data_IF_694102641387
#
_entry.id   IF_694102641387
#
_cell.length_a   1.000
_cell.length_b   1.000
_cell.length_c   1.000
_cell.angle_alpha   90.00
_cell.angle_beta   90.00
_cell.angle_gamma   90.00
#
_symmetry.space_group_name_H-M   'P 1'
#
loop_
_entity.id
_entity.type
_entity.pdbx_description
1 polymer ?
#
# COMPACT_ATOMS: atom_id res chain seq x y z
N UNK A 1 -13.37 -2.32 -27.78
CA UNK A 1 -12.06 -2.68 -27.03
C UNK A 1 -11.74 -1.26 -27.13
N UNK A 2 -11.93 0.19 -26.35
CA UNK A 2 -11.37 1.08 -26.64
C UNK A 2 -9.53 1.32 -26.12
N UNK A 3 -8.67 0.60 -26.73
CA UNK A 3 -7.51 0.82 -25.88
C UNK A 3 -6.97 2.28 -25.76
N UNK A 4 -6.84 2.42 -24.13
CA UNK A 4 -6.45 3.78 -23.86
C UNK A 4 -5.26 4.30 -24.32
N UNK A 5 -5.17 5.60 -25.03
CA UNK A 5 -3.39 5.61 -25.96
C UNK A 5 -2.42 5.43 -24.58
N UNK A 6 -1.50 5.16 -25.50
CA UNK A 6 -0.03 5.06 -24.32
C UNK A 6 -0.17 6.38 -23.27
N UNK A 7 0.28 7.39 -23.68
CA UNK A 7 0.01 8.62 -23.17
C UNK A 7 -1.11 8.67 -22.09
N UNK A 8 -2.03 7.81 -22.26
CA UNK A 8 -3.19 8.43 -20.79
C UNK A 8 -2.83 6.99 -20.25
N UNK A 9 -2.65 6.04 -20.04
CA UNK A 9 -1.64 4.93 -19.39
C UNK A 9 -0.65 5.09 -18.37
N UNK A 10 0.22 6.09 -18.85
CA UNK A 10 1.21 6.92 -18.43
C UNK A 10 0.63 7.82 -17.34
N UNK A 11 0.10 8.70 -17.87
CA UNK A 11 -0.53 10.01 -16.70
C UNK A 11 -1.60 9.10 -15.71
N UNK A 12 -1.95 7.93 -16.33
CA UNK A 12 -3.12 7.44 -15.03
C UNK A 12 -1.98 6.75 -13.75
N UNK A 13 -1.11 6.18 -14.86
CA UNK A 13 0.21 5.71 -13.19
C UNK A 13 0.68 6.56 -12.87
N UNK A 14 0.92 7.81 -13.14
CA UNK A 14 1.63 9.26 -12.58
C UNK A 14 1.00 9.51 -11.54
N UNK A 15 -0.67 9.99 -11.92
CA UNK A 15 -1.56 10.38 -10.93
C UNK A 15 -1.62 9.29 -9.69
N UNK A 16 -1.99 8.04 -10.08
CA UNK A 16 -1.78 7.02 -8.83
C UNK A 16 -1.03 7.36 -8.07
N UNK A 17 0.13 7.20 -8.89
CA UNK A 17 2.07 7.59 -7.76
C UNK A 17 2.01 8.78 -7.08
N UNK A 18 1.79 9.43 -7.49
CA UNK A 18 1.37 10.72 -6.54
C UNK A 18 0.37 10.82 -5.45
N UNK A 19 -0.64 10.10 -5.69
CA UNK A 19 -1.93 9.48 -4.46
C UNK A 19 -1.03 8.88 -3.51
N UNK A 20 -0.65 7.99 -3.85
CA UNK A 20 0.06 7.22 -3.30
C UNK A 20 1.11 7.61 -2.47
N UNK A 21 2.10 8.55 -3.09
CA UNK A 21 3.02 9.16 -2.35
C UNK A 21 2.59 10.06 -1.02
N UNK A 22 1.21 10.22 -1.57
CA UNK A 22 0.97 11.26 -0.52
C UNK A 22 0.04 10.72 0.86
N UNK A 23 0.19 9.11 0.43
CA UNK A 23 -0.21 8.24 1.73
C UNK A 23 -0.11 8.94 2.95
N UNK A 24 1.53 8.45 3.13
CA UNK A 24 2.12 8.68 4.37
C UNK A 24 1.95 9.80 5.02
N UNK A 25 2.37 10.61 4.35
CA UNK A 25 2.50 12.00 5.44
C UNK A 25 0.91 12.56 5.48
N UNK A 26 -0.10 12.69 5.02
CA UNK A 26 -1.77 12.67 5.13
C UNK A 26 -1.78 11.76 6.57
N UNK A 27 -1.72 10.66 6.14
CA UNK A 27 -2.20 9.46 7.57
C UNK A 27 -0.90 10.16 8.63
N UNK A 28 0.18 10.41 8.76
CA UNK A 28 0.68 10.95 9.90
C UNK A 28 0.35 12.58 10.50
N UNK A 29 -0.56 13.13 9.51
CA UNK A 29 -1.33 14.11 9.96
C UNK A 29 -2.75 14.12 11.04
N UNK A 30 -3.31 13.11 10.44
CA UNK A 30 -4.48 12.41 11.15
C UNK A 30 -3.51 11.48 11.82
N UNK A 31 -2.84 11.21 12.31
CA UNK A 31 -2.83 10.20 13.73
C UNK A 31 -1.80 10.67 14.63
N UNK A 32 -2.08 12.36 14.84
CA UNK A 32 -1.55 13.25 15.69
C UNK A 32 -2.50 12.96 17.09
N UNK A 33 -3.90 13.38 16.30
CA UNK A 33 -4.81 13.24 17.24
C UNK A 33 -5.66 12.05 17.05
N UNK A 34 -5.49 11.28 15.97
CA UNK A 34 -6.47 9.94 15.89
C UNK A 34 -5.50 8.75 16.31
N UNK A 35 -6.22 7.51 16.59
CA UNK A 35 -5.73 6.45 16.72
C UNK A 35 -5.49 5.62 15.22
N UNK A 36 -4.82 4.73 15.08
CA UNK A 36 -4.62 4.21 13.76
C UNK A 36 -5.59 3.11 13.02
N UNK A 37 -6.62 2.78 14.09
CA UNK A 37 -8.23 2.22 13.91
C UNK A 37 -9.03 3.07 13.45
N UNK A 38 -9.32 4.58 13.64
CA UNK A 38 -10.32 5.36 13.75
C UNK A 38 -9.74 5.79 12.37
N UNK A 39 -8.40 6.51 12.08
CA UNK A 39 -7.88 6.43 10.55
C UNK A 39 -8.02 5.40 9.52
N UNK A 40 -8.37 4.51 9.62
CA UNK A 40 -8.78 3.11 8.67
C UNK A 40 -9.46 3.53 8.75
N UNK A 41 -11.05 2.75 9.94
CA UNK A 41 -12.01 3.20 9.70
C UNK A 41 -13.16 4.37 8.80
N UNK A 42 -12.53 5.32 8.89
CA UNK A 42 -13.19 6.65 8.01
C UNK A 42 -12.46 6.61 6.91
N UNK A 43 -11.27 6.25 6.24
CA UNK A 43 -11.06 6.06 5.09
C UNK A 43 -11.37 4.76 3.96
N UNK A 44 -11.71 3.77 4.74
CA UNK A 44 -12.12 2.75 4.85
C UNK A 44 -13.46 2.85 4.46
N UNK A 45 -14.74 3.71 5.28
CA UNK A 45 -15.84 4.15 4.40
C UNK A 45 -15.80 4.88 3.84
N UNK A 46 -14.76 5.99 3.60
CA UNK A 46 -15.33 6.69 1.96
C UNK A 46 -14.74 5.84 0.91
N UNK A 47 -13.61 5.16 1.26
CA UNK A 47 -13.22 4.15 0.26
C UNK A 47 -14.79 3.41 -0.59
N UNK A 48 -15.06 2.38 0.10
CA UNK A 48 -16.22 1.59 0.50
C UNK A 48 -17.45 2.35 -0.25
N UNK A 49 -17.82 3.80 -0.06
CA UNK A 49 -18.68 4.51 -0.71
C UNK A 49 -18.23 4.66 -1.69
N UNK A 50 -17.12 5.67 -2.00
CA UNK A 50 -16.84 5.73 -3.54
C UNK A 50 -17.09 4.68 -4.71
N UNK A 51 -16.60 3.79 -4.10
CA UNK A 51 -15.99 2.36 -5.25
C UNK A 51 -17.42 1.86 -5.02
N UNK A 52 -18.49 1.48 -4.27
CA UNK A 52 -19.78 1.93 -4.45
C UNK A 52 -20.59 2.58 -5.55
N UNK A 53 -20.15 3.77 -5.42
CA UNK A 53 -20.83 4.79 -6.27
C UNK A 53 -20.59 4.61 -7.50
N UNK A 54 -19.26 4.23 -7.43
CA UNK A 54 -18.43 3.61 -9.11
C UNK A 54 -19.29 2.60 -9.68
N UNK A 55 -19.84 1.30 -9.19
CA UNK A 55 -20.05 0.11 -9.06
C UNK A 55 -21.53 0.43 -9.59
N UNK A 56 -22.04 1.42 -9.03
CA UNK A 56 -24.19 1.46 -8.98
C UNK A 56 -24.07 2.25 -10.46
N UNK A 57 -22.60 3.60 -10.86
CA UNK A 57 -22.63 4.10 -11.54
C UNK A 57 -22.42 3.40 -13.07
N UNK A 58 -21.69 2.34 -12.75
CA UNK A 58 -21.40 1.20 -13.84
C UNK A 58 -22.71 -0.28 -14.34
N UNK A 59 -23.33 -0.13 -13.85
CA UNK A 59 -24.74 -0.74 -13.90
C UNK A 59 -24.53 -2.66 -13.26
N UNK A 60 -23.16 -2.27 -12.28
CA UNK A 60 -22.44 -3.59 -12.13
C UNK A 60 -23.20 -4.12 -10.51
N UNK A 61 -23.95 -3.44 -10.17
CA UNK A 61 -24.41 -3.82 -8.21
C UNK A 61 -24.97 -5.63 -8.22
N UNK A 62 -25.41 -6.17 -9.58
CA UNK A 62 -25.50 -7.92 -9.63
C UNK A 62 -24.10 -8.54 -8.87
N UNK A 63 -23.02 -8.09 -9.40
CA UNK A 63 -21.82 -8.71 -9.65
C UNK A 63 -21.53 -8.67 -8.01
N UNK A 64 -22.16 -7.36 -6.91
CA UNK A 64 -21.87 -7.64 -5.44
C UNK A 64 -21.73 -8.97 -4.59
N UNK A 65 -23.35 -9.71 -5.22
CA UNK A 65 -23.73 -10.55 -4.42
C UNK A 65 -23.31 -12.15 -5.40
N UNK A 66 -22.20 -11.95 -6.49
CA UNK A 66 -21.99 -13.30 -7.77
C UNK A 66 -20.99 -13.73 -6.92
N UNK A 67 -20.60 -14.17 -6.00
CA UNK A 67 -19.67 -14.81 -5.28
C UNK A 67 -20.48 -16.53 -4.48
N UNK A 68 -19.82 -17.60 -5.04
CA UNK A 68 -19.79 -18.14 -4.34
C UNK A 68 -19.68 -18.80 -2.66
N UNK A 69 -20.17 -18.70 -1.48
CA UNK A 69 -19.97 -18.53 -0.25
C UNK A 69 -18.11 -18.76 0.23
N UNK A 70 -17.49 -19.96 -0.37
CA UNK A 70 -16.19 -20.20 -0.38
C UNK A 70 -15.63 -19.03 -1.33
N UNK A 71 -15.39 -18.57 -2.46
CA UNK A 71 -15.19 -17.40 -3.06
C UNK A 71 -15.11 -15.77 -2.00
N UNK A 72 -16.39 -16.08 -1.72
CA UNK A 72 -16.49 -15.02 -0.42
C UNK A 72 -15.72 -14.84 0.43
N UNK A 73 -15.85 -16.23 1.07
CA UNK A 73 -14.63 -16.37 2.17
C UNK A 73 -13.52 -16.11 1.78
N UNK A 74 -12.77 -16.60 0.63
CA UNK A 74 -11.64 -16.35 0.32
C UNK A 74 -11.50 -14.44 0.77
N UNK A 75 -12.16 -13.81 -0.87
CA UNK A 75 -12.25 -12.92 -0.85
C UNK A 75 -12.16 -12.08 0.65
N UNK A 76 -13.12 -12.39 1.80
CA UNK A 76 -13.00 -11.51 3.11
C UNK A 76 -11.52 -12.14 3.82
N UNK A 77 -10.63 -13.13 3.36
CA UNK A 77 -9.35 -13.58 3.74
C UNK A 77 -7.92 -12.27 3.19
N UNK A 78 -8.56 -12.41 2.10
CA UNK A 78 -7.83 -11.41 1.39
C UNK A 78 -7.87 -9.88 1.82
N UNK A 79 -8.70 -9.56 2.08
CA UNK A 79 -9.66 -8.38 2.46
C UNK A 79 -8.80 -8.10 4.05
N UNK A 80 -9.26 -8.75 4.52
CA UNK A 80 -8.78 -9.48 6.55
C UNK A 80 -7.16 -8.59 6.13
N UNK A 81 -6.50 -9.42 5.61
CA UNK A 81 -4.71 -9.50 5.60
C UNK A 81 -3.97 -8.65 4.72
N UNK A 82 -4.31 -8.26 3.42
CA UNK A 82 -3.68 -7.50 2.63
C UNK A 82 -4.58 -5.64 2.59
N UNK A 83 -5.75 -5.82 3.51
CA UNK A 83 -6.03 -4.58 3.76
C UNK A 83 -6.55 -4.03 4.61
N UNK A 84 -7.32 -4.26 5.83
CA UNK A 84 -7.40 -4.38 7.28
C UNK A 84 -5.88 -4.75 8.45
N UNK A 85 -5.58 -5.84 7.92
CA UNK A 85 -4.02 -5.69 8.74
C UNK A 85 -3.22 -4.91 8.34
N UNK A 86 -3.03 -5.37 6.90
CA UNK A 86 -1.66 -4.18 6.40
C UNK A 86 -1.78 -3.04 6.87
N UNK A 87 -2.99 -2.70 6.55
CA UNK A 87 -3.14 -1.04 6.97
C UNK A 87 -3.31 -0.20 8.39
N UNK A 88 -3.96 -1.25 9.37
CA UNK A 88 -3.43 -1.59 10.51
C UNK A 88 -1.83 -1.17 11.20
N UNK A 89 -1.33 -2.18 10.55
CA UNK A 89 0.21 -2.13 11.03
C UNK A 89 1.03 -0.88 10.22
N UNK A 90 0.66 -1.00 8.78
CA UNK A 90 1.20 0.32 8.08
C UNK A 90 0.85 1.42 8.98
N UNK A 91 -0.28 1.92 9.40
CA UNK A 91 -0.66 3.52 10.10
C UNK A 91 -0.18 3.30 11.46
N UNK A 92 0.21 2.13 12.22
CA UNK A 92 0.92 2.04 13.31
C UNK A 92 2.39 2.13 13.24
N UNK A 93 2.78 1.81 11.92
CA UNK A 93 4.54 2.16 12.02
C UNK A 93 4.60 3.73 11.78
N UNK A 94 3.84 4.04 10.57
CA UNK A 94 3.66 5.54 10.33
C UNK A 94 3.40 6.83 11.85
N UNK A 95 2.92 6.18 13.16
CA UNK A 95 2.46 6.67 14.12
C UNK A 95 4.45 6.43 15.12
N UNK A 96 4.91 5.72 14.86
CA UNK A 96 6.22 5.95 15.16
C UNK A 96 7.25 6.15 14.83
N UNK A 97 7.19 6.02 13.52
CA UNK A 97 8.22 6.74 12.41
C UNK A 97 7.68 7.81 11.78
N UNK A 98 9.22 8.77 11.22
CA UNK A 98 9.08 9.68 10.21
C UNK A 98 8.03 9.09 9.38
N UNK A 99 7.22 9.88 8.43
CA UNK A 99 6.12 9.43 7.51
C UNK A 99 7.08 8.92 6.13
N UNK A 100 8.42 9.70 6.13
CA UNK A 100 9.26 8.82 4.73
C UNK A 100 9.96 7.69 5.07
N UNK A 101 9.87 7.45 6.40
CA UNK A 101 10.95 6.10 7.07
C UNK A 101 10.03 5.26 6.73
N UNK A 102 8.89 5.01 7.36
CA UNK A 102 7.78 4.44 7.39
C UNK A 102 7.61 3.91 5.67
N UNK A 103 7.18 5.11 4.63
CA UNK A 103 6.98 4.34 3.13
C UNK A 103 8.26 3.87 3.12
N UNK A 104 9.29 3.67 2.77
CA UNK A 104 10.33 3.54 2.65
C UNK A 104 10.71 1.79 3.08
N UNK A 105 10.35 1.68 4.48
CA UNK A 105 10.74 0.20 5.49
C UNK A 105 9.16 -0.13 4.32
N UNK A 106 8.15 0.34 4.06
CA UNK A 106 6.97 -0.26 3.65
C UNK A 106 7.31 -0.97 1.84
N UNK A 107 8.33 0.12 1.19
CA UNK A 107 8.73 -0.38 0.24
C UNK A 107 9.52 -2.07 0.04
N UNK A 108 9.42 -2.65 0.85
CA UNK A 108 10.08 -3.95 0.96
C UNK A 108 8.94 -5.27 0.57
N UNK A 109 7.66 -4.83 0.25
CA UNK A 109 6.75 -5.46 -0.13
C UNK A 109 6.68 -6.19 -1.30
N UNK A 110 7.15 -5.34 -2.47
CA UNK A 110 8.06 -5.86 -3.73
C UNK A 110 8.54 -7.14 -3.60
N UNK A 111 9.36 -7.09 -2.84
CA UNK A 111 10.40 -8.47 -3.11
C UNK A 111 9.66 -9.52 -2.18
N UNK A 112 9.36 -8.98 -1.13
CA UNK A 112 8.37 -9.97 -0.47
C UNK A 112 7.39 -11.32 -1.05
N UNK A 113 6.58 -10.22 -1.77
CA UNK A 113 5.81 -10.72 -2.96
C UNK A 113 6.63 -11.90 -3.68
N UNK A 114 7.61 -11.31 -4.20
CA UNK A 114 8.66 -12.55 -5.15
C UNK A 114 8.67 -13.60 -3.67
N UNK A 115 8.96 -13.53 -2.89
CA UNK A 115 9.70 -14.41 -1.94
C UNK A 115 8.53 -15.63 -1.76
N UNK A 116 7.31 -15.26 -1.46
CA UNK A 116 5.82 -15.67 -0.95
C UNK A 116 5.21 -16.42 -2.25
N UNK A 117 5.60 -16.00 -3.74
CA UNK A 117 5.22 -16.39 -4.90
C UNK A 117 6.43 -17.68 -5.44
N UNK A 118 7.37 -17.57 -4.73
CA UNK A 118 8.23 -18.85 -5.20
C UNK A 118 7.72 -20.09 -3.46
N UNK A 119 7.57 -19.40 -2.70
CA UNK A 119 6.71 -20.43 -1.56
C UNK A 119 5.33 -21.10 -1.97
N UNK A 120 5.04 -19.99 -2.31
CA UNK A 120 3.01 -20.14 -2.57
C UNK A 120 2.72 -21.14 -3.77
N UNK A 121 3.53 -20.51 -4.60
CA UNK A 121 2.98 -20.90 -6.14
C UNK A 121 4.48 -21.70 -6.68
N UNK A 122 5.39 -21.54 -5.87
CA UNK A 122 6.59 -22.69 -6.28
C UNK A 122 6.79 -22.12 -7.68
N UNK A 123 7.24 -20.70 -7.37
CA UNK A 123 7.88 -20.18 -8.74
C UNK A 123 9.44 -20.61 -8.06
N UNK A 124 10.43 -21.04 -9.18
CA UNK A 124 11.65 -21.23 -9.03
C UNK A 124 12.36 -20.12 -8.18
N UNK A 125 12.99 -20.36 -7.00
CA UNK A 125 13.98 -19.51 -6.22
C UNK A 125 15.24 -19.47 -7.04
N UNK A 126 15.63 -18.16 -7.45
CA UNK A 126 17.10 -18.02 -8.05
C UNK A 126 18.21 -16.81 -7.80
N UNK A 127 19.71 -17.29 -7.49
CA UNK A 127 20.52 -16.52 -6.93
C UNK A 127 20.15 -15.05 -7.39
N UNK A 128 19.54 -14.71 -8.12
CA UNK A 128 19.55 -13.60 -8.49
C UNK A 128 17.95 -12.55 -7.22
N UNK A 129 17.45 -13.67 -6.84
CA UNK A 129 16.07 -13.25 -6.13
C UNK A 129 16.34 -13.07 -4.73
N UNK A 130 17.56 -14.51 -4.20
CA UNK A 130 18.54 -14.14 -3.55
C UNK A 130 19.04 -12.99 -2.75
N UNK A 131 19.68 -12.25 -4.05
CA UNK A 131 20.60 -10.70 -4.10
C UNK A 131 19.78 -9.77 -4.05
N UNK A 132 18.65 -9.79 -4.25
CA UNK A 132 17.86 -8.70 -4.83
C UNK A 132 17.14 -8.32 -3.12
N UNK A 133 16.80 -9.92 -2.31
CA UNK A 133 16.20 -9.60 -0.98
C UNK A 133 17.25 -9.00 0.46
N UNK A 134 18.80 -9.40 -0.35
CA UNK A 134 19.90 -8.97 0.77
C UNK A 134 20.01 -7.70 0.66
N UNK A 135 19.93 -7.22 -0.37
CA UNK A 135 20.27 -5.80 -1.18
C UNK A 135 19.24 -4.93 -0.41
N UNK A 136 17.39 -5.04 -0.62
CA UNK A 136 16.40 -4.22 -0.55
C UNK A 136 16.48 -4.47 1.55
N UNK A 137 17.34 -5.97 2.01
CA UNK A 137 17.47 -5.69 3.50
C UNK A 137 18.09 -4.83 3.65
N UNK A 138 19.46 -4.67 3.18
CA UNK A 138 20.42 -3.89 3.38
C UNK A 138 20.22 -2.11 3.09
N UNK A 139 19.13 -2.08 2.62
CA UNK A 139 18.49 -0.83 2.29
C UNK A 139 18.09 -0.26 3.60
N UNK A 140 17.09 -1.06 3.93
CA UNK A 140 16.42 -1.14 5.43
C UNK A 140 17.21 -0.42 6.20
N UNK A 141 18.31 -1.77 7.12
CA UNK A 141 19.00 -1.49 7.89
C UNK A 141 19.57 -0.30 7.90
N UNK A 142 20.31 0.78 6.40
CA UNK A 142 20.95 1.90 6.46
C UNK A 142 19.90 3.05 6.66
N UNK A 143 18.65 2.73 6.44
CA UNK A 143 17.36 3.93 6.63
C UNK A 143 17.76 4.15 7.91
N UNK A 144 17.51 2.51 9.04
CA UNK A 144 17.85 2.45 10.51
C UNK A 144 18.81 3.09 10.97
N UNK A 145 19.70 3.38 10.21
CA UNK A 145 20.98 4.12 10.94
C UNK A 145 21.63 5.68 10.62
N UNK A 146 19.69 6.28 10.63
CA UNK A 146 20.26 8.13 10.45
C UNK A 146 20.35 8.10 11.41
N UNK A 147 21.66 8.93 11.56
CA UNK A 147 22.10 10.15 12.59
C UNK A 147 21.16 11.26 13.64
N UNK A 148 21.05 10.76 15.09
CA UNK A 148 20.27 11.79 15.72
C UNK A 148 19.02 10.28 16.32
N UNK A 149 19.00 9.16 16.04
CA UNK A 149 18.42 8.39 16.40
C UNK A 149 18.92 7.40 17.79
N UNK A 150 18.38 7.87 18.79
CA UNK A 150 18.86 6.64 19.90
C UNK A 150 17.86 5.67 19.41
N UNK A 151 18.09 4.60 18.93
CA UNK A 151 17.04 3.93 18.49
C UNK A 151 16.67 3.31 19.65
N UNK A 152 15.46 3.98 20.38
CA UNK A 152 14.31 4.02 21.64
C UNK A 152 13.16 3.18 20.97
N UNK A 153 12.47 2.45 22.34
CA UNK A 153 11.78 1.25 21.76
C UNK A 153 11.17 1.51 20.93
N UNK A 154 10.48 2.88 20.71
CA UNK A 154 9.16 2.72 20.17
C UNK A 154 9.54 3.28 18.34
N UNK A 155 10.68 3.39 18.06
CA UNK A 155 11.19 3.51 16.52
C UNK A 155 11.25 2.00 16.44
N UNK A 156 11.74 1.05 17.03
CA UNK A 156 12.05 -0.02 16.83
C UNK A 156 10.62 -0.88 16.44
N UNK A 157 10.08 -0.29 17.28
CA UNK A 157 8.03 -0.89 17.31
C UNK A 157 8.18 -0.07 15.74
N UNK A 158 7.68 0.56 15.28
CA UNK A 158 7.53 1.52 14.09
C UNK A 158 8.34 0.38 12.89
N UNK A 159 9.44 0.43 13.35
CA UNK A 159 10.20 -0.64 11.94
C UNK A 159 9.88 -2.17 11.84
N UNK A 160 8.89 -2.81 12.95
CA UNK A 160 8.65 -4.01 13.50
C UNK A 160 7.09 -4.06 12.50
N UNK A 161 6.58 -3.10 12.73
CA UNK A 161 5.07 -2.85 12.34
C UNK A 161 4.97 -2.30 10.48
N UNK A 162 5.80 -1.44 10.36
CA UNK A 162 6.13 -1.55 8.51
C UNK A 162 6.67 -2.94 8.31
N UNK A 163 7.68 -3.47 8.54
CA UNK A 163 7.95 -4.44 7.83
C UNK A 163 6.99 -5.71 7.95
N UNK A 164 6.34 -6.19 9.22
CA UNK A 164 5.34 -7.13 9.03
C UNK A 164 4.08 -6.22 8.05
N UNK A 165 3.50 -5.14 7.68
CA UNK A 165 2.55 -4.32 6.98
C UNK A 165 3.38 -4.78 5.65
N UNK A 166 4.64 -4.59 4.97
CA UNK A 166 4.77 -4.80 3.91
C UNK A 166 5.25 -6.56 3.58
N UNK A 167 5.09 -7.22 4.69
CA UNK A 167 5.03 -8.59 4.64
C UNK A 167 3.27 -8.89 4.34
N UNK A 168 2.30 -8.50 4.67
CA UNK A 168 1.35 -9.03 4.90
C UNK A 168 0.52 -8.61 3.40
N UNK A 169 1.26 -7.20 2.73
CA UNK A 169 0.80 -6.91 1.37
C UNK A 169 1.47 -7.99 0.16
N UNK A 170 2.61 -8.24 0.89
CA UNK A 170 3.52 -9.08 -0.32
C UNK A 170 2.75 -10.09 -0.39
N UNK A 171 2.64 -11.43 0.77
CA UNK A 171 1.56 -12.24 0.70
C UNK A 171 -0.23 -11.61 -0.05
N UNK A 172 -0.97 -11.19 1.06
CA UNK A 172 -1.37 -10.53 -0.55
C UNK A 172 -1.72 -10.49 -1.68
N UNK A 173 -0.50 -10.08 -2.44
CA UNK A 173 -0.32 -9.59 -3.36
C UNK A 173 0.14 -10.97 -4.15
N UNK A 174 0.38 -12.10 -3.42
CA UNK A 174 0.80 -13.58 -4.07
C UNK A 174 -0.65 -14.01 -4.16
N UNK A 175 -1.52 -13.83 -3.07
CA UNK A 175 -2.48 -14.76 -3.02
C UNK A 175 -3.49 -14.17 -4.08
N UNK A 176 -3.68 -13.03 -3.99
CA UNK A 176 -4.76 -12.06 -5.11
C UNK A 176 -4.34 -12.17 -6.19
N UNK A 177 -3.67 -12.90 -6.92
CA UNK A 177 -3.02 -13.94 -8.35
C UNK A 177 -4.01 -14.69 -8.82
N UNK A 178 -4.35 -15.27 -7.69
CA UNK A 178 -4.96 -16.65 -7.83
C UNK A 178 -6.91 -16.19 -8.08
N UNK A 179 -7.33 -15.02 -7.74
CA UNK A 179 -8.90 -14.51 -7.74
C UNK A 179 -9.22 -14.11 -9.16
N UNK A 180 -9.94 -14.72 -9.44
CA UNK A 180 -10.77 -14.45 -10.61
C UNK A 180 -11.95 -13.01 -10.31
N UNK A 181 -12.46 -12.89 -11.44
CA UNK A 181 -13.41 -11.70 -11.29
C UNK A 181 -13.10 -10.33 -11.49
N UNK A 182 -14.05 -9.40 -10.97
CA UNK A 182 -14.03 -8.19 -10.95
C UNK A 182 -13.22 -7.92 -9.90
N UNK A 183 -12.26 -6.50 -10.17
CA UNK A 183 -11.00 -5.77 -9.03
C UNK A 183 -12.17 -4.90 -8.51
N UNK A 184 -12.71 -4.48 -9.09
CA UNK A 184 -13.80 -3.21 -8.74
C UNK A 184 -14.42 -3.83 -7.45
N UNK A 185 -14.82 -4.98 -7.68
CA UNK A 185 -15.85 -5.58 -6.58
C UNK A 185 -15.03 -6.22 -5.71
N UNK A 186 -14.06 -6.87 -6.03
CA UNK A 186 -13.09 -7.02 -4.87
C UNK A 186 -12.64 -6.33 -4.18
N UNK A 187 -12.17 -4.83 -4.25
CA UNK A 187 -11.38 -3.63 -3.49
C UNK A 187 -13.15 -3.10 -2.93
N UNK A 188 -13.75 -3.16 -3.67
CA UNK A 188 -15.38 -2.69 -2.14
C UNK A 188 -14.95 -3.90 -1.02
N UNK A 189 -15.11 -5.10 -1.51
CA UNK A 189 -15.34 -5.74 -0.18
C UNK A 189 -14.14 -5.95 0.82
N UNK A 190 -13.34 -5.59 0.24
CA UNK A 190 -11.92 -5.23 0.61
C UNK A 190 -11.85 -4.24 1.87
N UNK A 191 -12.36 -3.34 1.40
CA UNK A 191 -12.36 -1.79 1.73
C UNK A 191 -13.76 -2.15 2.71
N UNK A 192 -14.65 -2.42 2.59
CA UNK A 192 -15.93 -2.81 3.45
C UNK A 192 -15.77 -3.39 4.57
N UNK A 193 -15.10 -4.64 4.24
CA UNK A 193 -14.09 -5.68 5.58
C UNK A 193 -13.66 -4.90 6.61
N UNK A 194 -12.26 -4.03 6.21
CA UNK A 194 -11.71 -3.36 6.65
C UNK A 194 -12.38 -1.93 7.60
N UNK A 195 -13.36 -1.47 6.64
CA UNK A 195 -14.22 -0.81 7.69
C UNK A 195 -14.54 -1.62 9.07
N UNK A 196 -15.83 -2.53 9.20
CA UNK A 196 -15.75 -3.27 9.84
C UNK A 196 -15.10 -3.44 10.99
N UNK A 197 -14.18 -4.43 10.62
CA UNK A 197 -13.24 -4.54 11.75
C UNK A 197 -12.15 -3.73 12.38
N UNK A 198 -11.76 -2.29 11.86
CA UNK A 198 -11.91 -1.24 12.20
C UNK A 198 -12.78 -0.60 13.10
N UNK A 199 -13.97 -0.72 12.87
CA UNK A 199 -15.07 -0.02 13.51
C UNK A 199 -15.19 -0.69 14.71
N UNK A 200 -15.20 -2.04 14.91
CA UNK A 200 -15.04 -3.26 16.29
C UNK A 200 -13.97 -2.61 17.11
N UNK A 201 -12.96 -2.67 16.60
CA UNK A 201 -11.54 -2.20 17.10
C UNK A 201 -11.52 -0.58 17.66
N UNK A 202 -12.00 0.30 17.19
CA UNK A 202 -12.29 1.47 17.48
C UNK A 202 -13.38 1.62 18.36
N UNK A 203 -14.56 1.04 18.76
CA UNK A 203 -16.07 1.07 19.69
C UNK A 203 -15.17 0.36 20.70
N UNK A 204 -14.18 -0.57 20.58
CA UNK A 204 -13.57 -1.27 21.88
C UNK A 204 -12.77 -0.74 22.41
N UNK A 205 -11.99 0.27 21.72
CA UNK A 205 -10.90 1.39 22.25
C UNK A 205 -11.60 2.69 22.59
N UNK A 206 -12.71 2.82 22.86
CA UNK A 206 -12.94 4.00 23.34
C UNK A 206 -14.56 4.76 22.63
N UNK A 207 -14.93 3.83 21.95
CA UNK A 207 -15.67 4.86 20.93
C UNK A 207 -15.22 5.49 19.65
N UNK A 208 -16.06 6.15 18.85
CA UNK A 208 -16.10 6.81 17.74
C UNK A 208 -15.39 8.03 17.87
N UNK A 209 -14.36 8.89 17.88
CA UNK A 209 -13.79 10.24 17.98
C UNK A 209 -14.44 11.19 17.41
N UNK A 210 -14.71 12.34 18.04
CA UNK A 210 -15.30 13.61 17.56
C UNK A 210 -14.35 13.89 16.18
N UNK A 211 -14.90 14.18 15.17
CA UNK A 211 -14.26 14.41 14.05
C UNK A 211 -14.00 15.78 13.43
N UNK A 212 -13.07 16.99 12.93
CA UNK A 212 -12.93 18.12 12.48
C UNK A 212 -13.12 18.33 10.76
N UNK A 213 -13.28 19.49 10.58
CA UNK A 213 -13.69 19.76 8.76
C UNK A 213 -12.19 18.76 8.22
N UNK A 214 -10.55 19.15 9.03
CA UNK A 214 -9.87 19.23 8.31
C UNK A 214 -9.71 17.28 8.46
N UNK A 215 -9.96 16.92 9.33
CA UNK A 215 -9.83 15.26 9.41
C UNK A 215 -10.35 14.76 8.12
N UNK A 216 -12.08 15.20 8.28
CA UNK A 216 -13.02 14.67 7.19
C UNK A 216 -12.49 15.07 5.85
N UNK A 217 -11.71 15.93 5.44
CA UNK A 217 -10.59 16.07 4.30
C UNK A 217 -9.38 15.52 3.92
N UNK A 218 -8.77 14.88 5.14
CA UNK A 218 -8.10 13.61 5.08
C UNK A 218 -8.94 12.76 4.70
N UNK A 219 -9.68 12.07 5.03
CA UNK A 219 -10.52 10.76 5.19
C UNK A 219 -10.66 10.71 3.68
N UNK A 220 -11.50 11.82 3.35
CA UNK A 220 -11.61 12.27 2.45
C UNK A 220 -10.41 11.28 1.03
N UNK A 221 -9.56 12.12 1.18
CA UNK A 221 -8.38 12.18 0.68
C UNK A 221 -7.23 10.75 0.32
N UNK A 222 -7.59 10.26 1.58
CA UNK A 222 -6.98 8.55 1.94
C UNK A 222 -8.23 7.75 1.24
N UNK A 223 -8.94 7.91 1.23
CA UNK A 223 -10.07 6.63 1.02
C UNK A 223 -10.60 7.38 -0.46
N UNK A 224 -11.21 8.37 -0.87
CA UNK A 224 -11.00 8.48 -2.49
C UNK A 224 -10.37 8.40 -3.17
N UNK A 225 -9.44 9.96 -2.86
CA UNK A 225 -8.35 9.63 -4.11
C UNK A 225 -7.36 8.48 -4.17
N UNK A 226 -6.93 7.96 -2.81
CA UNK A 226 -5.77 7.10 -2.67
C UNK A 226 -6.13 5.83 -3.11
N UNK A 227 -7.39 5.69 -1.96
CA UNK A 227 -7.93 3.91 -1.90
C UNK A 227 -8.75 4.01 -2.79
N UNK A 228 -9.63 4.44 -3.61
CA UNK A 228 -11.31 4.26 -4.35
C UNK A 228 -10.30 4.56 -6.16
N UNK A 229 -10.11 5.77 -6.53
CA UNK A 229 -9.78 6.53 -7.65
C UNK A 229 -8.11 5.78 -7.83
N UNK A 230 -7.14 5.84 -6.78
CA UNK A 230 -5.86 5.63 -6.96
C UNK A 230 -5.53 4.42 -7.73
N UNK A 231 -6.12 3.25 -6.94
CA UNK A 231 -6.43 2.22 -7.23
C UNK A 231 -7.04 1.75 -8.71
N UNK A 232 -8.11 2.29 -8.95
CA UNK A 232 -8.54 2.08 -10.11
C UNK A 232 -8.30 2.60 -10.94
N UNK A 233 -7.53 3.85 -11.49
CA UNK A 233 -6.44 4.14 -12.24
C UNK A 233 -5.08 3.49 -12.56
N UNK A 234 -4.67 2.83 -11.76
CA UNK A 234 -3.93 2.18 -11.22
C UNK A 234 -3.74 0.84 -12.37
N UNK A 235 -5.31 0.09 -12.19
CA UNK A 235 -5.99 -1.03 -13.21
C UNK A 235 -6.10 -0.90 -14.11
N UNK A 236 -6.32 0.20 -14.71
CA UNK A 236 -6.67 0.56 -15.95
C UNK A 236 -5.56 0.98 -16.79
N UNK A 237 -4.16 1.37 -15.79
CA UNK A 237 -3.14 1.59 -16.78
C UNK A 237 -2.39 0.47 -16.86
N UNK A 238 -2.81 -0.61 -16.22
CA UNK A 238 -2.25 -2.12 -16.39
C UNK A 238 -3.25 -2.54 -17.57
N UNK A 239 -4.05 -2.41 -17.53
CA UNK A 239 -4.82 -3.03 -18.65
C UNK A 239 -4.36 -2.41 -20.31
N UNK A 240 -4.18 -1.43 -20.20
CA UNK A 240 -3.70 -0.63 -21.95
C UNK A 240 -2.02 -0.64 -22.08
N UNK A 241 -1.65 -1.32 -21.40
CA UNK A 241 -0.30 -1.00 -21.89
C UNK A 241 0.54 -1.98 -21.54
N UNK A 242 2.50 -2.00 -21.24
CA UNK A 242 2.81 -2.79 -20.98
C UNK A 242 3.26 -2.84 -19.55
N UNK A 243 2.60 -4.03 -18.72
CA UNK A 243 2.77 -3.96 -16.98
C UNK A 243 3.81 -3.34 -16.27
N UNK A 244 4.94 -3.73 -17.43
CA UNK A 244 6.08 -3.46 -17.13
C UNK A 244 6.67 -2.19 -17.09
N UNK A 245 6.37 -1.41 -18.05
CA UNK A 245 6.71 -0.12 -18.15
C UNK A 245 5.88 0.82 -16.86
N UNK A 246 4.34 0.55 -16.60
CA UNK A 246 3.86 0.33 -15.80
C UNK A 246 4.37 0.50 -14.27
N UNK A 247 4.71 -0.23 -13.80
CA UNK A 247 4.68 -1.10 -12.72
C UNK A 247 5.83 -0.12 -12.36
N UNK A 248 6.84 0.40 -13.21
CA UNK A 248 8.00 0.94 -12.82
C UNK A 248 7.91 2.83 -12.14
N UNK A 249 6.62 2.78 -12.53
CA UNK A 249 6.20 4.23 -12.05
C UNK A 249 5.90 4.23 -10.77
N UNK A 250 5.66 3.05 -9.83
CA UNK A 250 5.32 2.70 -8.35
C UNK A 250 6.28 3.00 -7.75
N UNK A 251 7.59 3.33 -8.31
CA UNK A 251 8.92 3.31 -7.56
C UNK A 251 9.06 4.69 -7.19
N UNK A 252 8.47 5.61 -8.30
CA UNK A 252 8.45 7.08 -7.53
C UNK A 252 7.26 7.25 -6.17
N UNK A 253 6.67 6.21 -5.83
CA UNK A 253 6.02 6.73 -4.63
C UNK A 253 6.61 7.32 -3.16
N UNK A 254 7.95 6.16 -3.13
CA UNK A 254 8.54 6.58 -1.55
C UNK A 254 9.46 7.98 -1.60
N UNK A 255 9.93 7.99 -3.18
CA UNK A 255 10.54 9.65 -3.39
C UNK A 255 9.60 10.56 -3.16
N UNK A 256 8.30 10.59 -3.86
CA UNK A 256 7.46 11.59 -3.51
C UNK A 256 6.83 11.52 -2.16
N UNK A 257 7.17 10.65 -1.41
CA UNK A 257 6.21 10.93 0.10
C UNK A 257 7.41 11.31 0.68
N UNK A 258 8.82 11.25 -0.13
CA UNK A 258 10.26 11.95 1.24
C UNK A 258 9.80 13.37 0.84
N UNK A 259 9.62 13.55 -0.07
CA UNK A 259 9.67 14.86 -0.96
C UNK A 259 8.33 15.84 0.30
N UNK A 260 7.64 15.39 -0.11
CA UNK A 260 5.63 15.56 0.48
C UNK A 260 6.14 15.79 2.19
N UNK A 261 6.71 14.59 2.92
CA UNK A 261 6.94 14.86 3.91
C UNK A 261 7.83 15.60 4.51
N UNK A 262 9.09 15.98 3.68
CA UNK A 262 9.99 17.59 3.86
C UNK A 262 9.19 18.92 4.19
N UNK A 263 8.34 18.94 3.15
CA UNK A 263 8.28 20.23 2.55
C UNK A 263 6.76 20.35 4.09
N UNK A 264 5.91 19.09 3.34
CA UNK A 264 4.52 19.83 4.61
C UNK A 264 4.25 19.30 6.02
N UNK A 265 5.53 18.08 6.25
CA UNK A 265 5.80 17.65 7.97
C UNK A 265 6.94 18.40 8.43
N UNK A 266 8.00 18.83 7.73
CA UNK A 266 9.15 19.65 8.13
C UNK A 266 9.98 18.40 8.70
N UNK A 267 9.65 17.57 8.08
CA UNK A 267 10.72 16.35 8.61
C UNK A 267 11.85 16.13 7.95
N UNK A 268 13.21 16.12 8.30
CA UNK A 268 14.51 16.23 8.16
C UNK A 268 15.06 15.44 6.63
N UNK A 269 15.30 15.62 5.58
CA UNK A 269 15.75 14.33 4.63
C UNK A 269 16.83 13.88 5.02
N UNK A 270 16.88 12.71 5.51
CA UNK A 270 17.98 11.92 6.13
C UNK A 270 18.65 11.26 4.72
N UNK A 271 20.25 11.71 4.76
CA UNK A 271 20.97 10.95 3.94
C UNK A 271 21.02 9.89 3.73
N UNK A 272 20.94 9.09 4.72
CA UNK A 272 20.63 7.38 5.18
C UNK A 272 19.07 7.06 4.41
N UNK A 273 17.99 8.16 4.28
CA UNK A 273 16.95 7.35 3.58
C UNK A 273 17.14 7.38 2.36
N UNK A 274 17.78 8.50 1.76
CA UNK A 274 18.22 8.73 0.18
C UNK A 274 18.94 7.45 0.46
N UNK A 275 20.25 6.75 0.42
CA UNK A 275 20.80 5.79 0.16
C UNK A 275 19.79 4.18 0.38
N UNK A 276 19.39 4.33 1.36
CA UNK A 276 18.18 3.21 1.70
C UNK A 276 17.00 2.59 0.74
N UNK A 277 16.71 3.96 0.13
CA UNK A 277 16.18 3.79 -0.72
C UNK A 277 16.55 3.22 -2.08
N UNK A 278 17.64 4.11 -2.56
CA UNK A 278 18.10 3.50 -3.72
C UNK A 278 18.72 2.18 -3.67
N UNK A 279 19.27 1.41 -2.56
CA UNK A 279 19.79 0.05 -2.51
C UNK A 279 17.96 -0.80 -2.23
N UNK A 280 17.55 -0.35 -1.83
CA UNK A 280 16.41 -1.21 -2.20
C UNK A 280 15.27 -1.15 -4.00
N UNK A 281 15.59 -0.14 -4.29
CA UNK A 281 15.32 -0.15 -6.06
C UNK A 281 16.50 -0.94 -6.80
N UNK A 282 17.57 -1.02 -6.23
CA UNK A 282 18.51 -1.39 -7.43
C UNK A 282 18.30 -2.80 -7.16
N UNK A 283 17.84 -3.48 -5.45
CA UNK A 283 17.71 -4.52 -5.60
C UNK A 283 16.93 -5.04 -6.06
N UNK A 284 15.66 -4.16 -6.34
CA UNK A 284 13.95 -5.15 -6.83
C UNK A 284 14.45 -5.00 -8.65
N UNK A 285 15.24 -3.24 -9.39
CA UNK A 285 15.51 -3.56 -10.54
C UNK A 285 16.38 -4.78 -11.07
N UNK A 286 17.43 -5.16 -10.25
CA UNK A 286 18.10 -6.26 -10.45
C UNK A 286 17.27 -7.31 -10.46
N UNK A 287 16.72 -7.80 -9.28
CA UNK A 287 15.50 -8.59 -9.85
C UNK A 287 14.69 -8.95 -10.95
N UNK A 288 14.33 -8.03 -11.17
CA UNK A 288 13.64 -8.09 -12.36
C UNK A 288 14.36 -8.17 -13.75
N UNK A 289 15.86 -7.58 -13.73
CA UNK A 289 16.50 -7.68 -15.02
C UNK A 289 17.01 -9.39 -15.03
N UNK A 290 17.30 -9.79 -14.15
CA UNK A 290 17.94 -11.33 -13.97
C UNK A 290 16.73 -12.03 -14.03
N UNK A 291 15.57 -11.97 -14.03
CA UNK A 291 14.29 -12.77 -14.18
C UNK A 291 14.18 -12.89 -15.62
N UNK A 292 14.03 -11.80 -16.34
CA UNK A 292 14.09 -11.62 -17.39
C UNK A 292 14.66 -12.47 -18.38
N UNK A 293 16.47 -12.75 -17.65
CA UNK A 293 17.60 -13.38 -18.95
C UNK A 293 17.33 -14.73 -18.43
N UNK A 294 16.67 -15.18 -17.18
CA UNK A 294 16.68 -16.66 -16.84
C UNK A 294 15.12 -16.71 -16.48
N UNK A 295 14.08 -17.22 -17.57
CA UNK A 295 12.88 -16.94 -17.06
C UNK A 295 12.33 -18.52 -16.47
#
# INVERSE_FOLDING_TARGET
>A
MWGVPVKKAYLMAAVTVFFWGTSAPVCKVLLNDLTNMEVLFFASVFASLSLLAIILKRGQAKELTAYTPKEFGYMCLLGFTGYFLYSAFYYQGVNFLDAQIACIVNYLWPILTVCFACIILKEKFSGAKFAALLLSFAGVIVVMLHPGQTVGGGQMKGYRYCIAAAALYGLFCTLNKKQGGSQLIHMFWYHTLSAVCSLVCTLWGGGLPQVTGGQVLGFLWLGVFINAIGYLLWALALQDSSAAAISNFAYGTPAIAMILSCVFLGEPMYFTSVIGLALILIGFFLQMYLTKRNP
#
